data_IF_254571579081
#
_entry.id   IF_254571579081
#
_cell.length_a   1.000
_cell.length_b   1.000
_cell.length_c   1.000
_cell.angle_alpha   90.00
_cell.angle_beta   90.00
_cell.angle_gamma   90.00
#
_symmetry.space_group_name_H-M   'P 1'
#
loop_
_entity.id
_entity.type
_entity.pdbx_description
1 polymer ?
#
# COMPACT_ATOMS: atom_id res chain seq x y z
N UNK A 1 10.75 37.66 -48.86
CA UNK A 1 10.58 37.20 -47.68
C UNK A 1 9.29 36.87 -47.09
N UNK A 2 9.60 35.42 -46.14
CA UNK A 2 8.66 34.04 -45.90
C UNK A 2 8.30 35.19 -44.46
N UNK A 3 6.89 35.25 -44.70
CA UNK A 3 5.84 35.45 -44.09
C UNK A 3 5.28 34.26 -42.78
N UNK A 4 6.06 34.76 -41.79
CA UNK A 4 5.28 33.52 -40.96
C UNK A 4 4.12 33.59 -40.00
N UNK A 5 3.33 33.02 -40.63
CA UNK A 5 1.88 33.25 -39.89
C UNK A 5 1.86 32.23 -38.70
N UNK A 6 2.21 32.74 -37.22
CA UNK A 6 2.03 32.38 -35.70
C UNK A 6 0.42 32.39 -35.44
N UNK A 7 0.06 31.23 -35.61
CA UNK A 7 -1.14 30.59 -35.26
C UNK A 7 -1.63 31.28 -33.65
N UNK A 8 -2.83 32.86 -33.47
CA UNK A 8 -3.17 33.13 -32.64
C UNK A 8 -4.17 31.70 -32.12
N UNK A 9 -3.87 31.10 -30.99
CA UNK A 9 -5.21 30.28 -30.44
C UNK A 9 -5.85 31.34 -29.46
N UNK A 10 -7.07 31.27 -30.01
CA UNK A 10 -8.32 31.93 -29.32
C UNK A 10 -8.17 31.60 -27.54
N UNK A 11 -7.32 32.59 -26.74
CA UNK A 11 -8.20 32.04 -25.30
C UNK A 11 -9.94 32.33 -25.20
N UNK A 12 -10.60 31.48 -25.29
CA UNK A 12 -11.71 31.47 -24.81
C UNK A 12 -12.34 31.97 -23.79
N UNK A 13 -12.81 33.22 -23.19
CA UNK A 13 -12.92 33.75 -21.90
C UNK A 13 -13.74 33.06 -20.89
N UNK A 14 -13.83 32.40 -20.13
CA UNK A 14 -14.71 31.66 -18.92
C UNK A 14 -15.31 32.85 -18.10
N UNK A 15 -16.60 33.52 -18.39
CA UNK A 15 -17.90 34.03 -17.79
C UNK A 15 -17.65 33.52 -15.93
N UNK A 16 -17.60 34.30 -15.29
CA UNK A 16 -17.82 33.97 -13.80
C UNK A 16 -18.97 34.75 -13.26
N UNK A 17 -19.82 34.45 -11.99
CA UNK A 17 -20.65 35.46 -11.34
C UNK A 17 -20.24 35.84 -10.21
N UNK A 18 -21.27 36.39 -9.55
CA UNK A 18 -20.83 37.38 -9.19
C UNK A 18 -20.04 36.50 -7.53
N UNK A 19 -19.95 35.42 -7.47
CA UNK A 19 -18.94 34.74 -6.37
C UNK A 19 -17.96 34.61 -6.92
N UNK A 20 -17.79 34.29 -7.99
CA UNK A 20 -16.09 33.81 -8.75
C UNK A 20 -16.10 32.43 -9.73
N UNK A 21 -17.37 31.87 -9.40
CA UNK A 21 -17.64 30.97 -10.17
C UNK A 21 -17.89 30.91 -11.29
N UNK A 22 -17.50 30.17 -12.43
CA UNK A 22 -18.38 29.56 -13.73
C UNK A 22 -19.89 29.73 -13.47
N UNK A 23 -20.78 30.05 -14.69
CA UNK A 23 -22.68 29.89 -14.07
C UNK A 23 -22.91 28.47 -13.89
N UNK A 24 -22.84 27.99 -13.11
CA UNK A 24 -23.35 26.62 -12.58
C UNK A 24 -24.94 26.45 -12.13
N UNK A 25 -25.39 25.43 -13.00
CA UNK A 25 -27.25 25.24 -12.75
C UNK A 25 -27.51 25.00 -10.90
N UNK A 26 -28.08 26.03 -10.60
CA UNK A 26 -28.12 26.20 -9.01
C UNK A 26 -28.43 24.65 -8.37
N UNK A 27 -29.68 23.89 -8.90
CA UNK A 27 -29.48 22.86 -8.35
C UNK A 27 -28.09 21.75 -8.23
N UNK A 28 -27.11 22.18 -9.14
CA UNK A 28 -26.22 21.28 -9.03
C UNK A 28 -25.00 22.09 -7.64
N UNK A 29 -24.95 23.45 -7.69
CA UNK A 29 -24.55 24.00 -6.64
C UNK A 29 -25.08 23.46 -5.15
N UNK A 30 -26.22 23.72 -5.17
CA UNK A 30 -27.14 22.92 -3.79
C UNK A 30 -26.87 21.46 -3.52
N UNK A 31 -26.93 20.75 -4.39
CA UNK A 31 -26.39 19.23 -4.13
C UNK A 31 -25.13 18.80 -3.61
N UNK A 32 -23.87 19.84 -4.33
CA UNK A 32 -22.68 19.66 -3.91
C UNK A 32 -22.00 20.56 -2.50
N UNK A 33 -23.43 21.52 -2.22
CA UNK A 33 -23.25 22.19 -0.41
C UNK A 33 -23.40 20.97 0.48
N UNK A 34 -24.72 20.47 0.01
CA UNK A 34 -25.36 19.22 0.84
C UNK A 34 -24.27 17.78 1.06
N UNK A 35 -23.26 17.60 -0.16
CA UNK A 35 -22.51 16.93 -0.12
C UNK A 35 -22.75 15.64 -1.05
N UNK A 36 -24.22 15.69 -1.68
CA UNK A 36 -24.41 14.85 -2.45
C UNK A 36 -23.59 14.58 -3.64
N UNK A 37 -23.22 13.23 -4.25
CA UNK A 37 -22.69 12.39 -4.92
C UNK A 37 -23.08 13.81 -6.03
N UNK A 38 -21.83 13.93 -7.06
CA UNK A 38 -21.92 15.25 -8.50
C UNK A 38 -21.28 14.05 -9.47
N UNK A 39 -21.79 14.14 -10.52
CA UNK A 39 -21.14 13.74 -12.13
C UNK A 39 -20.24 15.10 -12.27
N UNK A 40 -18.98 15.01 -11.83
CA UNK A 40 -17.98 16.37 -12.14
C UNK A 40 -18.00 16.78 -13.58
N UNK A 41 -18.49 15.84 -14.41
CA UNK A 41 -18.64 15.82 -16.07
C UNK A 41 -19.75 16.84 -16.55
N UNK A 42 -20.82 16.99 -15.04
CA UNK A 42 -21.91 17.66 -15.67
C UNK A 42 -21.01 19.56 -15.30
N UNK A 43 -19.72 19.80 -14.81
CA UNK A 43 -19.23 20.98 -14.17
C UNK A 43 -18.26 21.54 -15.55
N UNK A 44 -18.14 20.92 -16.67
CA UNK A 44 -17.74 21.12 -17.37
C UNK A 44 -18.77 21.78 -18.60
N UNK A 45 -18.60 23.23 -18.17
CA UNK A 45 -19.46 23.85 -19.73
C UNK A 45 -19.35 23.78 -21.31
N UNK A 46 -19.25 23.36 -22.00
CA UNK A 46 -18.93 24.31 -23.80
C UNK A 46 -18.94 25.92 -23.93
N UNK A 47 -18.33 26.84 -24.21
CA UNK A 47 -18.42 27.73 -24.87
C UNK A 47 -19.21 27.87 -26.01
N UNK A 48 -19.41 26.76 -26.84
CA UNK A 48 -20.66 26.69 -27.78
C UNK A 48 -22.28 27.26 -27.36
N UNK A 49 -22.69 27.01 -25.95
CA UNK A 49 -23.84 27.04 -25.89
C UNK A 49 -24.72 28.45 -25.35
N UNK A 50 -23.53 29.16 -25.38
CA UNK A 50 -23.86 30.66 -25.09
C UNK A 50 -23.73 31.37 -26.47
N UNK A 51 -22.73 30.71 -27.37
CA UNK A 51 -22.77 31.33 -29.21
C UNK A 51 -24.12 31.14 -29.59
N UNK A 52 -25.14 30.00 -29.31
CA UNK A 52 -26.10 29.57 -29.60
C UNK A 52 -27.24 30.54 -29.73
N UNK A 53 -27.40 30.55 -27.82
CA UNK A 53 -28.24 31.03 -27.16
C UNK A 53 -28.40 32.87 -27.31
N UNK A 54 -27.14 33.34 -27.76
CA UNK A 54 -27.15 34.77 -27.61
C UNK A 54 -27.23 34.80 -29.27
N UNK A 55 -26.99 34.32 -30.23
CA UNK A 55 -27.73 34.34 -32.32
C UNK A 55 -28.80 34.18 -31.94
N UNK A 56 -29.96 32.86 -31.27
CA UNK A 56 -31.31 33.25 -31.14
C UNK A 56 -32.01 34.35 -30.44
N UNK A 57 -31.47 35.19 -29.72
CA UNK A 57 -31.43 35.94 -29.09
C UNK A 57 -31.92 37.36 -30.53
N UNK A 58 -30.73 37.89 -31.23
CA UNK A 58 -30.75 38.68 -32.37
C UNK A 58 -31.94 38.67 -33.76
N UNK A 59 -32.55 37.63 -33.53
CA UNK A 59 -33.39 37.15 -34.55
C UNK A 59 -35.59 37.27 -33.68
N UNK A 60 -36.04 38.73 -33.67
CA UNK A 60 -37.31 38.26 -33.00
C UNK A 60 -38.31 38.12 -33.64
N UNK A 61 -38.18 36.84 -34.16
CA UNK A 61 -39.60 35.84 -35.15
C UNK A 61 -40.01 34.95 -34.43
N UNK A 62 -41.12 34.38 -34.30
CA UNK A 62 -41.59 32.66 -33.45
C UNK A 62 -41.28 32.08 -34.54
N UNK A 63 -39.96 31.19 -35.09
CA UNK A 63 -40.42 30.16 -35.62
C UNK A 63 -39.76 28.98 -34.69
N UNK A 64 -41.18 28.23 -34.21
CA UNK A 64 -41.00 26.55 -33.52
C UNK A 64 -40.50 25.73 -34.75
N UNK A 65 -39.08 25.26 -34.23
CA UNK A 65 -38.45 24.38 -34.92
C UNK A 65 -38.62 22.99 -33.67
N UNK A 66 -39.40 22.29 -34.11
CA UNK A 66 -39.31 20.80 -33.88
C UNK A 66 -37.92 20.28 -33.24
N UNK A 67 -37.16 20.80 -32.85
CA UNK A 67 -35.77 20.11 -32.37
C UNK A 67 -35.58 18.38 -32.48
N UNK A 68 -35.64 17.15 -33.39
CA UNK A 68 -35.92 16.76 -33.45
C UNK A 68 -34.82 15.55 -32.12
N UNK A 69 -35.77 14.30 -31.75
CA UNK A 69 -35.40 13.95 -30.66
C UNK A 69 -33.89 13.62 -30.44
N UNK A 70 -33.25 13.61 -31.88
CA UNK A 70 -32.42 12.76 -31.77
C UNK A 70 -31.26 14.44 -31.11
N UNK A 71 -31.60 15.26 -31.32
CA UNK A 71 -30.49 16.35 -30.31
C UNK A 71 -30.45 16.72 -28.87
N UNK A 72 -31.53 16.17 -28.50
CA UNK A 72 -31.73 15.96 -27.08
C UNK A 72 -30.77 15.22 -26.06
N UNK A 73 -30.31 13.83 -26.95
CA UNK A 73 -28.59 13.31 -26.50
C UNK A 73 -27.76 14.18 -27.01
N UNK A 74 -27.48 15.05 -26.35
CA UNK A 74 -25.92 15.86 -26.02
C UNK A 74 -25.29 14.83 -25.43
N UNK A 75 -24.51 14.42 -26.18
CA UNK A 75 -23.25 13.41 -25.76
C UNK A 75 -22.93 13.44 -24.56
N UNK A 76 -23.17 13.23 -23.37
CA UNK A 76 -22.65 12.51 -21.92
C UNK A 76 -21.38 13.24 -21.71
N UNK A 77 -20.84 14.68 -21.38
CA UNK A 77 -19.62 14.60 -21.37
C UNK A 77 -18.62 13.72 -20.67
N UNK A 78 -17.63 13.03 -21.25
CA UNK A 78 -17.04 12.47 -19.88
C UNK A 78 -15.74 13.15 -19.76
N UNK A 79 -15.22 13.08 -18.35
CA UNK A 79 -13.98 12.83 -17.94
C UNK A 79 -13.04 11.76 -18.38
N UNK A 80 -12.13 12.14 -19.32
CA UNK A 80 -10.73 10.88 -20.13
C UNK A 80 -9.65 11.26 -19.52
N UNK A 81 -9.13 12.59 -18.67
CA UNK A 81 -7.77 13.11 -19.01
C UNK A 81 -7.82 13.82 -17.36
N UNK A 82 -6.62 13.77 -16.88
CA UNK A 82 -6.59 14.39 -15.53
C UNK A 82 -6.46 15.84 -15.84
N UNK A 83 -6.71 16.77 -17.01
CA UNK A 83 -6.82 18.41 -16.96
C UNK A 83 -8.12 18.34 -17.34
N UNK A 84 -8.65 17.47 -17.82
CA UNK A 84 -10.91 17.79 -18.36
C UNK A 84 -11.10 17.11 -16.14
N UNK A 85 -10.69 16.73 -15.71
CA UNK A 85 -11.01 16.57 -14.36
C UNK A 85 -10.71 17.34 -13.45
N UNK A 86 -9.03 18.04 -13.58
CA UNK A 86 -8.22 19.34 -12.54
C UNK A 86 -9.37 20.69 -12.82
N UNK A 87 -9.98 20.58 -13.80
CA UNK A 87 -11.00 21.99 -14.20
C UNK A 87 -12.44 21.79 -13.78
N UNK A 88 -12.99 20.53 -13.80
CA UNK A 88 -14.36 19.79 -12.99
C UNK A 88 -13.98 20.13 -11.59
N UNK A 89 -12.97 19.64 -11.08
CA UNK A 89 -12.59 19.38 -9.77
C UNK A 89 -12.25 20.81 -8.79
N UNK A 90 -11.38 21.72 -9.89
CA UNK A 90 -11.43 23.10 -8.86
C UNK A 90 -13.00 23.89 -9.24
N UNK A 91 -13.80 23.51 -10.06
CA UNK A 91 -15.36 24.66 -9.78
C UNK A 91 -15.96 24.02 -8.45
N UNK A 92 -16.17 22.76 -8.67
CA UNK A 92 -16.48 21.64 -7.14
C UNK A 92 -15.67 22.06 -6.01
N UNK A 93 -14.51 22.53 -5.77
CA UNK A 93 -13.91 22.63 -4.66
C UNK A 93 -14.01 24.27 -4.57
N UNK A 94 -14.04 25.16 -5.31
CA UNK A 94 -14.56 26.69 -5.31
C UNK A 94 -16.07 26.57 -4.31
N UNK A 95 -17.69 25.96 -5.17
CA UNK A 95 -18.23 25.48 -5.07
C UNK A 95 -18.34 25.26 -3.27
N UNK A 96 -17.72 24.54 -2.95
CA UNK A 96 -17.83 24.13 -1.47
C UNK A 96 -16.75 25.12 -1.05
N UNK A 97 -16.13 25.89 -1.08
CA UNK A 97 -14.95 26.53 -0.37
C UNK A 97 -15.76 28.07 -0.24
N UNK A 98 -17.07 28.20 -1.47
CA UNK A 98 -17.86 29.94 -1.13
C UNK A 98 -18.71 29.37 -0.22
N UNK A 99 -18.87 28.11 0.62
CA UNK A 99 -19.92 27.64 1.38
C UNK A 99 -20.06 28.24 2.75
N UNK A 100 -20.76 28.65 3.50
CA UNK A 100 -20.51 29.48 4.94
C UNK A 100 -20.13 28.47 6.23
N UNK A 101 -20.68 27.57 5.80
CA UNK A 101 -20.14 26.60 6.94
C UNK A 101 -18.55 25.94 6.32
N UNK A 102 -17.88 25.98 5.72
CA UNK A 102 -16.71 25.59 5.32
C UNK A 102 -15.28 26.17 6.16
N UNK A 103 -14.32 25.55 6.59
CA UNK A 103 -13.34 25.90 7.48
C UNK A 103 -11.94 25.67 6.47
N UNK A 104 -11.17 26.70 7.17
CA UNK A 104 -9.84 26.69 6.12
C UNK A 104 -9.19 25.68 5.85
N UNK A 105 -9.48 24.39 7.23
CA UNK A 105 -8.84 22.94 6.89
C UNK A 105 -9.43 22.40 5.45
N UNK A 106 -10.80 22.59 5.60
CA UNK A 106 -11.84 21.60 4.65
C UNK A 106 -11.32 22.20 3.45
N UNK A 107 -11.04 23.65 3.17
CA UNK A 107 -10.63 24.09 1.56
C UNK A 107 -8.96 23.57 1.82
N UNK A 108 -8.31 23.76 2.29
CA UNK A 108 -6.87 22.89 2.18
C UNK A 108 -6.73 21.18 1.78
N UNK A 109 -8.14 20.98 2.90
CA UNK A 109 -8.00 19.17 1.74
C UNK A 109 -8.71 19.11 0.75
N UNK A 110 -9.53 19.92 0.46
CA UNK A 110 -9.53 19.60 -1.13
C UNK A 110 -8.80 20.04 -2.13
N UNK A 111 -7.87 20.86 -2.25
CA UNK A 111 -6.65 21.26 -2.49
C UNK A 111 -5.37 20.11 -2.50
N UNK A 112 -5.50 19.25 -1.31
CA UNK A 112 -4.90 18.06 -0.93
C UNK A 112 -5.17 17.13 -2.25
N UNK A 113 -6.44 16.76 -1.95
CA UNK A 113 -6.91 15.80 -2.84
C UNK A 113 -6.93 15.64 -4.41
N UNK A 114 -7.05 17.46 -4.96
CA UNK A 114 -6.65 17.70 -6.19
C UNK A 114 -5.12 17.26 -6.39
N UNK A 115 -4.17 17.90 -5.89
CA UNK A 115 -2.70 17.02 -6.03
C UNK A 115 -2.70 15.38 -5.77
N UNK A 116 -3.16 14.97 -5.11
CA UNK A 116 -3.73 13.08 -4.69
C UNK A 116 -3.88 12.74 -6.07
N UNK A 117 -5.26 13.22 -6.39
CA UNK A 117 -5.31 12.69 -7.72
C UNK A 117 -4.77 13.06 -9.18
N UNK A 118 -4.20 14.17 -9.11
CA UNK A 118 -2.61 14.37 -9.97
C UNK A 118 -1.44 13.57 -10.32
N UNK A 119 -1.14 13.27 -9.13
CA UNK A 119 -0.43 12.13 -8.52
C UNK A 119 -0.85 10.86 -9.19
N UNK A 120 -2.16 10.41 -8.44
CA UNK A 120 -2.41 8.97 -8.88
C UNK A 120 -2.82 8.83 -10.44
N UNK A 121 -3.13 9.84 -11.32
CA UNK A 121 -3.09 9.91 -12.51
C UNK A 121 -1.75 9.98 -12.93
N UNK A 122 -0.54 10.22 -12.69
CA UNK A 122 0.81 9.55 -13.06
C UNK A 122 0.93 8.33 -12.76
N UNK A 123 0.71 7.97 -12.04
CA UNK A 123 1.09 6.87 -10.92
C UNK A 123 0.23 5.58 -11.70
N UNK A 124 -0.94 5.53 -11.59
CA UNK A 124 -2.51 4.79 -12.18
C UNK A 124 -2.73 5.00 -13.84
N UNK A 125 -1.87 4.40 -14.49
CA UNK A 125 -1.85 4.61 -16.25
C UNK A 125 -4.09 3.51 -16.13
N UNK A 126 -4.11 4.08 -17.47
CA UNK A 126 -5.33 3.10 -17.98
C UNK A 126 -6.80 3.71 -17.03
N UNK A 127 -7.06 5.32 -16.87
CA UNK A 127 -8.14 5.35 -15.81
C UNK A 127 -8.34 4.90 -15.02
N UNK A 128 -7.52 4.34 -14.00
CA UNK A 128 -7.97 3.29 -12.87
C UNK A 128 -7.93 4.20 -11.78
N UNK A 129 -7.07 5.77 -11.99
CA UNK A 129 -7.24 6.99 -11.05
C UNK A 129 -8.32 7.57 -11.17
N UNK A 130 -9.39 7.57 -12.10
CA UNK A 130 -10.47 8.32 -12.21
C UNK A 130 -11.79 7.17 -11.95
N UNK A 131 -11.89 5.70 -11.75
CA UNK A 131 -12.44 4.96 -10.93
C UNK A 131 -12.34 5.52 -8.80
N UNK A 132 -11.11 5.30 -8.86
CA UNK A 132 -10.81 5.83 -7.40
C UNK A 132 -11.24 7.39 -6.91
N UNK A 133 -11.23 8.65 -7.85
CA UNK A 133 -11.72 9.48 -7.59
C UNK A 133 -13.20 9.29 -7.05
N UNK A 134 -13.97 8.68 -8.49
CA UNK A 134 -15.34 7.95 -8.51
C UNK A 134 -16.05 7.42 -6.75
N UNK A 135 -15.16 6.26 -6.92
CA UNK A 135 -15.14 5.45 -5.68
C UNK A 135 -14.98 6.29 -4.26
N UNK A 136 -14.37 7.33 -4.34
CA UNK A 136 -13.94 8.26 -2.84
C UNK A 136 -14.72 9.15 -2.90
N UNK A 137 -15.07 9.76 -3.78
CA UNK A 137 -16.36 10.77 -3.58
C UNK A 137 -17.34 10.57 -3.03
N UNK A 138 -17.97 9.31 -3.66
CA UNK A 138 -19.15 7.90 -3.35
C UNK A 138 -19.09 7.66 -1.57
N UNK A 139 -17.65 7.29 -0.97
CA UNK A 139 -17.29 7.25 0.32
C UNK A 139 -17.21 8.36 1.07
N UNK A 140 -17.01 9.74 0.63
CA UNK A 140 -17.10 10.24 0.93
C UNK A 140 -18.49 11.11 1.47
N UNK A 141 -19.69 11.17 0.62
CA UNK A 141 -21.03 10.73 0.75
C UNK A 141 -21.51 10.37 1.85
N UNK A 142 -21.20 8.94 1.40
CA UNK A 142 -21.62 7.62 2.21
C UNK A 142 -21.40 7.74 4.30
N UNK A 143 -20.16 8.39 4.33
CA UNK A 143 -19.63 8.29 5.75
C UNK A 143 -19.82 10.06 6.51
N UNK A 144 -20.11 10.77 5.33
CA UNK A 144 -19.82 11.70 5.96
C UNK A 144 -19.03 12.84 6.06
N UNK A 145 -17.90 12.42 5.74
CA UNK A 145 -16.29 12.73 6.16
C UNK A 145 -15.70 13.77 5.42
N UNK A 146 -15.28 14.55 5.59
CA UNK A 146 -14.88 15.83 4.91
C UNK A 146 -13.52 15.75 4.55
N UNK A 147 -12.40 14.97 4.96
CA UNK A 147 -11.02 14.73 4.68
C UNK A 147 -10.84 14.55 3.20
N UNK A 148 -10.69 15.36 2.53
CA UNK A 148 -10.55 15.27 1.39
C UNK A 148 -8.82 14.85 0.67
N UNK A 149 -7.85 15.29 1.58
CA UNK A 149 -6.12 14.94 1.41
C UNK A 149 -5.67 13.73 1.82
N UNK A 150 -6.23 12.68 1.87
CA UNK A 150 -5.89 11.59 3.02
C UNK A 150 -5.95 10.51 1.75
N UNK A 151 -4.92 9.41 1.32
CA UNK A 151 -5.06 8.10 0.63
C UNK A 151 -5.82 7.28 1.39
N UNK A 152 -7.25 7.18 0.74
CA UNK A 152 -8.10 5.78 1.30
C UNK A 152 -7.61 5.04 0.45
N UNK A 153 -6.32 4.13 1.07
CA UNK A 153 -5.94 2.77 0.80
C UNK A 153 -6.47 1.76 0.48
N UNK A 154 -7.97 1.96 1.30
CA UNK A 154 -8.83 0.32 0.77
C UNK A 154 -9.64 0.51 -1.05
N UNK A 155 -9.56 2.05 -1.37
CA UNK A 155 -10.55 2.20 -2.46
C UNK A 155 -8.99 2.22 -4.00
N UNK A 156 -7.97 2.64 -3.27
CA UNK A 156 -6.63 2.85 -3.87
C UNK A 156 -6.34 1.12 -3.93
N UNK A 157 -6.78 0.29 -3.41
CA UNK A 157 -6.71 -1.07 -3.61
C UNK A 157 -6.88 -2.13 -4.89
N UNK A 158 -8.50 -1.55 -4.83
CA UNK A 158 -9.37 -1.95 -5.61
C UNK A 158 -9.20 -1.15 -7.14
N UNK A 159 -8.59 0.01 -7.13
CA UNK A 159 -8.13 0.30 -8.68
C UNK A 159 -6.84 -0.41 -9.25
N UNK A 160 -5.81 -1.01 -8.46
CA UNK A 160 -5.14 -1.03 -8.69
C UNK A 160 -4.59 -2.25 -10.11
N UNK A 161 -4.35 -2.63 -11.40
CA UNK A 161 -4.13 -3.11 -12.13
C UNK A 161 -3.86 -4.91 -11.19
N UNK A 162 -4.79 -5.83 -11.73
CA UNK A 162 -4.17 -7.05 -11.52
C UNK A 162 -4.83 -7.38 -10.11
N UNK A 163 -5.36 -6.76 -9.31
CA UNK A 163 -6.32 -6.92 -8.20
C UNK A 163 -7.21 -7.62 -8.48
N UNK A 164 -7.89 -8.94 -7.99
CA UNK A 164 -9.20 -9.28 -7.98
C UNK A 164 -9.94 -8.22 -6.77
N UNK A 165 -10.90 -8.09 -7.59
CA UNK A 165 -11.83 -6.78 -6.77
C UNK A 165 -11.88 -7.16 -5.65
N UNK A 166 -11.35 -6.01 -4.41
CA UNK A 166 -11.70 -6.89 -2.99
C UNK A 166 -13.41 -6.33 -3.01
N UNK A 167 -14.33 -6.75 -3.73
CA UNK A 167 -15.94 -7.21 -3.16
C UNK A 167 -15.97 -7.54 -2.06
N UNK A 168 -16.48 -6.57 -0.51
CA UNK A 168 -17.07 -6.96 0.06
C UNK A 168 -18.70 -7.39 0.12
N UNK A 169 -18.74 -8.15 -1.22
CA UNK A 169 -20.22 -8.87 -1.42
C UNK A 169 -19.11 -10.35 -0.76
N UNK A 170 -19.26 -10.25 0.51
CA UNK A 170 -19.00 -11.40 1.24
C UNK A 170 -20.12 -12.37 0.10
N UNK A 171 -19.55 -13.65 -0.29
CA UNK A 171 -20.37 -14.75 -1.05
C UNK A 171 -21.41 -14.63 0.03
N UNK A 172 -22.42 -14.84 -0.15
CA UNK A 172 -23.70 -15.30 0.74
C UNK A 172 -23.38 -16.27 1.30
N UNK A 173 -22.84 -16.73 2.36
CA UNK A 173 -22.18 -18.03 3.02
C UNK A 173 -23.40 -18.52 2.90
N UNK A 174 -22.98 -19.72 2.21
CA UNK A 174 -24.20 -21.14 2.45
C UNK A 174 -24.55 -20.97 4.00
N UNK A 175 -25.30 -20.77 4.88
CA UNK A 175 -25.44 -20.56 6.08
C UNK A 175 -25.57 -22.38 6.50
N UNK A 176 -24.13 -23.03 6.03
CA UNK A 176 -23.39 -23.92 6.57
C UNK A 176 -22.64 -23.35 7.54
N UNK A 177 -22.67 -23.13 8.82
CA UNK A 177 -21.65 -23.31 9.63
C UNK A 177 -20.97 -24.26 9.44
N UNK A 178 -19.90 -24.53 8.57
CA UNK A 178 -19.09 -25.03 8.60
C UNK A 178 -18.08 -24.93 9.91
N UNK A 179 -18.67 -26.09 10.56
CA UNK A 179 -18.75 -26.20 12.26
C UNK A 179 -17.20 -25.95 12.63
N UNK A 180 -17.06 -25.61 13.80
CA UNK A 180 -15.61 -25.49 14.55
C UNK A 180 -14.87 -26.82 14.41
N UNK A 181 -13.33 -26.62 14.06
CA UNK A 181 -12.97 -27.88 13.49
C UNK A 181 -13.15 -28.85 14.50
N UNK A 182 -13.52 -30.53 14.39
CA UNK A 182 -14.07 -31.25 15.23
C UNK A 182 -13.05 -31.66 16.66
N UNK A 183 -12.21 -31.13 15.93
CA UNK A 183 -10.78 -31.28 17.11
C UNK A 183 -10.24 -29.95 17.80
N UNK A 184 -9.76 -29.89 18.74
CA UNK A 184 -9.14 -28.61 18.91
C UNK A 184 -7.95 -28.70 18.55
N UNK A 185 -6.80 -27.61 17.81
CA UNK A 185 -5.41 -27.52 17.72
C UNK A 185 -4.94 -28.05 19.00
N UNK A 186 -3.49 -28.82 17.88
CA UNK A 186 -2.57 -28.86 19.28
C UNK A 186 -1.08 -28.32 19.48
N UNK A 187 -0.90 -27.91 20.89
CA UNK A 187 0.39 -27.06 21.07
C UNK A 187 1.61 -27.90 21.42
N UNK A 188 2.67 -27.14 20.21
CA UNK A 188 3.88 -28.41 21.06
C UNK A 188 4.91 -26.88 21.95
N UNK A 189 5.46 -27.79 22.43
CA UNK A 189 6.53 -26.73 22.81
C UNK A 189 8.32 -26.87 22.04
N UNK A 190 8.76 -25.76 21.09
CA UNK A 190 10.01 -25.90 20.83
C UNK A 190 10.82 -25.32 21.82
N UNK A 191 11.73 -25.90 21.76
CA UNK A 191 13.08 -25.28 22.89
C UNK A 191 13.35 -24.29 21.97
N UNK A 192 14.23 -22.79 22.22
CA UNK A 192 14.99 -22.12 21.90
C UNK A 192 16.22 -21.98 21.68
N UNK A 193 16.83 -22.45 20.34
CA UNK A 193 18.31 -22.80 20.35
C UNK A 193 19.49 -22.13 20.83
N UNK A 194 19.04 -20.46 20.64
CA UNK A 194 19.94 -20.16 21.69
C UNK A 194 19.84 -19.36 23.51
N UNK A 195 18.89 -19.99 24.01
CA UNK A 195 17.81 -19.56 25.17
C UNK A 195 17.57 -20.60 26.13
N UNK A 196 18.48 -21.59 26.74
CA UNK A 196 18.13 -22.91 27.45
C UNK A 196 17.04 -22.25 28.69
N UNK A 197 16.00 -23.17 28.56
CA UNK A 197 14.85 -23.68 29.35
C UNK A 197 14.07 -22.11 29.20
N UNK A 198 14.04 -21.62 27.88
CA UNK A 198 13.72 -20.80 27.25
C UNK A 198 12.36 -21.86 26.04
N UNK A 199 10.89 -21.79 25.95
CA UNK A 199 10.04 -22.48 25.19
C UNK A 199 9.37 -21.45 23.76
N UNK A 200 9.34 -22.02 22.78
CA UNK A 200 8.30 -21.40 22.14
C UNK A 200 6.91 -21.94 21.81
N UNK A 201 5.70 -21.54 22.31
CA UNK A 201 4.69 -22.41 21.60
C UNK A 201 4.10 -22.26 20.08
N UNK A 202 4.07 -23.42 19.97
CA UNK A 202 3.34 -23.70 18.92
C UNK A 202 2.51 -24.54 18.33
N UNK A 203 2.07 -23.25 17.87
CA UNK A 203 -0.02 -24.42 18.01
C UNK A 203 0.35 -24.72 15.86
N UNK A 204 0.02 -26.47 16.55
CA UNK A 204 0.04 -27.09 14.99
C UNK A 204 -1.51 -26.40 13.81
N UNK A 205 -1.33 -25.70 13.22
CA UNK A 205 -2.14 -25.26 12.26
C UNK A 205 -2.48 -26.21 10.90
N UNK A 206 -1.56 -27.11 10.81
CA UNK A 206 -1.86 -27.90 9.68
C UNK A 206 -2.26 -29.27 9.63
N UNK A 207 -2.17 -29.68 11.08
CA UNK A 207 -3.30 -30.54 11.30
C UNK A 207 -5.25 -30.80 11.98
N UNK A 208 -5.64 -31.58 11.77
CA UNK A 208 -5.32 -32.85 10.78
C UNK A 208 -5.70 -32.70 9.32
N UNK A 209 -4.72 -32.87 8.77
CA UNK A 209 -4.32 -32.85 6.91
C UNK A 209 -5.85 -33.00 6.60
N UNK A 210 -5.99 -31.77 5.50
CA UNK A 210 -7.18 -31.70 4.71
C UNK A 210 -8.60 -31.16 5.29
N UNK A 211 -8.38 -30.57 6.32
CA UNK A 211 -9.65 -30.12 7.30
C UNK A 211 -8.77 -29.60 8.42
N UNK A 212 -7.45 -28.95 7.97
CA UNK A 212 -6.79 -27.97 9.02
C UNK A 212 -7.19 -26.53 8.55
N UNK A 213 -6.62 -25.96 9.57
CA UNK A 213 -6.47 -24.28 9.30
C UNK A 213 -5.71 -23.74 7.86
N UNK A 214 -5.00 -24.01 7.81
CA UNK A 214 -4.26 -24.18 7.05
C UNK A 214 -4.33 -24.32 5.41
N UNK A 215 -5.23 -25.23 5.68
CA UNK A 215 -6.22 -26.42 4.24
C UNK A 215 -6.55 -25.38 3.51
N UNK A 216 -7.79 -24.56 4.25
CA UNK A 216 -8.75 -23.48 4.02
C UNK A 216 -7.96 -22.11 3.28
N UNK A 217 -6.54 -22.06 3.74
CA UNK A 217 -6.00 -20.97 3.48
C UNK A 217 -5.16 -21.08 1.49
N UNK A 218 -5.80 -20.56 0.56
CA UNK A 218 -5.60 -20.88 -1.18
C UNK A 218 -3.80 -20.58 -1.29
N UNK A 219 -3.40 -21.31 -1.69
CA UNK A 219 -1.59 -21.01 -1.95
C UNK A 219 -0.88 -19.53 -2.49
N UNK A 220 -1.92 -18.75 -3.30
CA UNK A 220 -1.38 -17.49 -3.68
C UNK A 220 -1.81 -16.62 -2.54
N UNK A 221 -2.31 -17.12 -1.25
CA UNK A 221 -2.43 -15.62 -0.44
C UNK A 221 -0.90 -16.22 0.94
N UNK A 222 -0.33 -17.25 0.30
CA UNK A 222 0.97 -16.97 0.96
C UNK A 222 2.18 -17.00 0.32
N UNK A 223 2.47 -16.85 -1.00
CA UNK A 223 3.40 -16.95 -1.81
C UNK A 223 4.03 -15.41 -1.21
N UNK A 224 5.47 -15.71 -1.66
CA UNK A 224 6.05 -14.50 -1.05
C UNK A 224 7.81 -14.50 -1.84
N UNK A 225 8.07 -13.97 -2.16
CA UNK A 225 9.57 -13.34 -2.49
C UNK A 225 10.10 -12.63 -1.58
N UNK A 226 11.58 -13.00 -1.30
CA UNK A 226 12.51 -12.56 -0.55
C UNK A 226 13.96 -11.92 -1.52
N UNK A 227 14.40 -11.06 -0.93
CA UNK A 227 15.40 -10.45 -1.24
C UNK A 227 16.68 -11.47 -1.43
N UNK A 228 17.65 -12.22 -1.99
CA UNK A 228 18.61 -12.74 -2.02
C UNK A 228 20.28 -12.10 -1.40
N UNK A 229 20.88 -13.55 -1.28
CA UNK A 229 22.14 -12.60 -0.57
C UNK A 229 23.08 -12.00 -1.80
N UNK A 230 22.81 -12.27 -3.06
CA UNK A 230 23.13 -11.36 -4.54
C UNK A 230 22.70 -10.81 -4.42
N UNK A 231 21.64 -9.98 -4.00
CA UNK A 231 21.07 -8.39 -4.21
C UNK A 231 21.69 -7.25 -3.47
N UNK A 232 22.40 -8.61 -1.62
CA UNK A 232 23.08 -7.43 -0.83
C UNK A 232 24.10 -7.57 -1.41
N UNK A 233 24.99 -8.18 -2.35
CA UNK A 233 25.81 -8.07 -2.48
C UNK A 233 26.14 -7.19 -3.92
N UNK A 234 25.35 -7.24 -4.62
CA UNK A 234 25.06 -6.00 -5.68
C UNK A 234 25.24 -4.76 -4.90
N UNK A 235 24.09 -4.39 -3.90
CA UNK A 235 24.08 -3.12 -3.48
C UNK A 235 25.68 -2.72 -2.67
N UNK A 236 26.18 -3.69 -2.14
CA UNK A 236 27.77 -3.77 -1.76
C UNK A 236 28.59 -2.85 -2.60
N UNK A 237 28.48 -3.67 -3.47
CA UNK A 237 29.39 -3.45 -5.22
C UNK A 237 28.93 -1.96 -5.58
N UNK A 238 27.76 -1.99 -5.58
CA UNK A 238 27.32 -0.23 -6.00
C UNK A 238 27.78 0.67 -5.35
N UNK A 239 27.85 0.25 -3.93
CA UNK A 239 28.23 1.32 -2.75
C UNK A 239 29.82 1.62 -2.60
N UNK A 240 30.59 0.06 -3.17
CA UNK A 240 32.18 0.43 -3.63
C UNK A 240 32.82 -0.33 -2.12
N UNK A 241 33.79 -0.86 -2.26
CA UNK A 241 35.24 -1.12 -1.16
C UNK A 241 34.98 -0.39 -0.14
N UNK A 242 34.51 -1.11 1.13
CA UNK A 242 34.45 -0.57 2.56
C UNK A 242 33.12 -0.01 2.72
N UNK A 243 31.90 -0.29 2.54
CA UNK A 243 30.87 0.34 2.49
C UNK A 243 30.15 -0.37 4.08
N UNK A 244 29.52 0.57 4.77
CA UNK A 244 29.17 0.47 6.20
C UNK A 244 27.74 -0.21 5.73
N UNK A 245 27.66 -1.01 6.68
CA UNK A 245 26.13 -1.76 6.86
C UNK A 245 25.73 -1.40 8.44
N UNK A 246 24.26 -1.60 8.24
CA UNK A 246 23.71 -1.25 9.60
C UNK A 246 22.50 -2.29 9.21
N UNK A 247 22.51 -3.23 10.55
CA UNK A 247 21.39 -4.58 10.43
C UNK A 247 20.42 -3.88 11.57
N UNK A 248 19.30 -4.44 11.47
CA UNK A 248 18.23 -4.35 12.60
C UNK A 248 17.16 -5.53 12.68
N UNK A 249 16.74 -5.76 13.70
CA UNK A 249 15.87 -6.93 13.84
C UNK A 249 14.44 -6.31 14.65
N UNK A 250 12.73 -7.17 14.20
CA UNK A 250 11.78 -6.53 14.54
C UNK A 250 11.83 -7.36 15.83
N UNK A 251 11.68 -6.64 16.68
CA UNK A 251 11.54 -7.39 18.12
C UNK A 251 10.08 -7.77 18.13
N UNK A 252 10.08 -9.04 18.39
CA UNK A 252 8.78 -10.03 18.70
C UNK A 252 7.89 -10.08 17.51
N UNK A 253 8.44 -9.81 16.21
CA UNK A 253 7.79 -10.36 14.92
C UNK A 253 6.25 -9.88 14.64
N UNK A 254 5.74 -11.40 14.19
CA UNK A 254 4.50 -11.44 14.27
C UNK A 254 3.76 -10.97 15.53
N UNK A 255 3.67 -11.36 16.61
CA UNK A 255 2.83 -10.42 17.78
C UNK A 255 2.72 -9.40 17.86
N UNK A 256 3.24 -8.27 16.26
CA UNK A 256 3.10 -6.68 16.33
C UNK A 256 1.96 -7.19 15.42
N UNK A 257 1.21 -7.82 14.71
CA UNK A 257 0.85 -8.15 14.11
C UNK A 257 -0.76 -8.62 14.32
N UNK A 258 -2.15 -7.71 14.52
CA UNK A 258 -3.08 -7.93 15.09
C UNK A 258 -4.04 -8.84 14.33
N UNK A 259 -4.71 -10.03 14.86
CA UNK A 259 -5.60 -11.19 13.98
C UNK A 259 -7.19 -10.33 14.08
N UNK A 260 -7.95 -10.17 12.88
CA UNK A 260 -9.29 -10.09 13.00
C UNK A 260 -10.20 -10.70 14.04
N UNK A 261 -11.32 -10.47 14.55
CA UNK A 261 -11.84 -11.00 15.36
C UNK A 261 -12.96 -11.58 14.65
N UNK A 262 -13.04 -11.64 13.53
CA UNK A 262 -13.45 -12.65 12.93
C UNK A 262 -13.00 -14.29 12.80
N UNK A 263 -11.68 -14.15 12.24
CA UNK A 263 -10.86 -15.00 12.27
C UNK A 263 -10.49 -15.87 13.97
N UNK A 264 -11.03 -15.52 14.75
CA UNK A 264 -10.23 -15.97 16.36
C UNK A 264 -10.93 -17.16 16.33
N UNK A 265 -12.22 -17.83 16.08
CA UNK A 265 -12.38 -19.49 16.19
C UNK A 265 -11.79 -19.98 15.46
N UNK A 266 -10.80 -19.72 14.16
CA UNK A 266 -9.87 -20.88 13.76
C UNK A 266 -8.73 -20.73 14.50
N UNK A 267 -8.15 -19.55 15.55
CA UNK A 267 -6.87 -19.89 16.16
C UNK A 267 -6.79 -20.31 17.28
N UNK A 268 -7.81 -20.98 18.02
CA UNK A 268 -8.03 -21.38 19.53
C UNK A 268 -7.11 -22.57 19.52
N UNK A 269 -6.89 -23.03 21.04
CA UNK A 269 -6.12 -24.24 21.58
C UNK A 269 -6.67 -24.50 22.75
N UNK A 270 -6.99 -25.38 23.27
CA UNK A 270 -7.70 -26.22 24.12
C UNK A 270 -6.42 -26.68 25.21
N UNK A 271 -6.23 -25.70 25.95
CA UNK A 271 -4.80 -26.36 27.40
C UNK A 271 -5.80 -26.52 28.40
N UNK A 272 -5.88 -28.05 29.37
CA UNK A 272 -5.98 -28.23 30.67
C UNK A 272 -7.51 -27.71 31.06
N UNK A 273 -8.54 -27.70 29.30
CA UNK A 273 -9.51 -27.66 29.60
C UNK A 273 -10.08 -26.21 29.72
N UNK A 274 -8.79 -25.30 28.85
CA UNK A 274 -9.42 -23.57 29.27
C UNK A 274 -8.84 -23.49 27.94
N UNK A 275 -9.88 -22.70 27.06
CA UNK A 275 -9.71 -22.15 25.90
C UNK A 275 -8.64 -21.18 25.44
N UNK A 276 -7.89 -21.02 24.61
CA UNK A 276 -6.71 -19.53 24.86
C UNK A 276 -7.02 -19.63 23.19
N UNK A 277 -7.33 -18.41 22.72
CA UNK A 277 -7.48 -17.84 21.86
C UNK A 277 -5.93 -16.98 20.97
N UNK A 278 -5.71 -17.12 19.97
CA UNK A 278 -4.34 -16.45 19.75
C UNK A 278 -5.27 -15.45 18.55
N UNK A 279 -4.52 -13.98 19.34
CA UNK A 279 -5.20 -12.51 18.88
C UNK A 279 -3.98 -11.93 17.67
N UNK A 280 -3.08 -12.62 17.80
CA UNK A 280 -2.04 -11.92 16.66
C UNK A 280 -1.50 -12.65 15.67
N UNK A 281 -1.07 -12.67 14.88
CA UNK A 281 -0.27 -13.67 13.97
C UNK A 281 0.32 -14.80 14.45
N UNK A 282 -0.21 -15.85 14.23
CA UNK A 282 0.57 -17.41 14.88
C UNK A 282 1.58 -17.84 14.34
N UNK A 283 2.56 -18.45 14.97
CA UNK A 283 3.94 -19.30 14.01
C UNK A 283 2.99 -20.33 13.58
N UNK A 284 3.56 -20.82 12.47
CA UNK A 284 2.73 -22.20 11.97
C UNK A 284 1.82 -21.57 10.95
N UNK A 285 0.86 -20.70 10.97
CA UNK A 285 0.27 -19.96 10.12
C UNK A 285 0.54 -19.84 8.56
N UNK A 286 -0.38 -20.57 7.52
CA UNK A 286 0.46 -20.58 6.23
C UNK A 286 0.59 -19.14 5.71
N UNK A 287 -0.31 -18.53 5.80
CA UNK A 287 -0.74 -16.76 5.53
C UNK A 287 0.48 -15.69 6.30
N UNK A 288 0.87 -16.28 7.07
CA UNK A 288 1.76 -15.22 8.10
C UNK A 288 2.57 -14.91 7.26
N UNK A 289 4.28 -15.16 7.30
CA UNK A 289 5.18 -15.06 6.27
C UNK A 289 4.19 -13.83 5.32
N UNK A 290 3.77 -14.05 4.23
CA UNK A 290 2.69 -13.33 3.22
C UNK A 290 2.38 -11.75 4.31
N UNK A 291 1.93 -11.94 4.96
CA UNK A 291 0.86 -11.15 5.71
C UNK A 291 1.89 -10.33 6.43
N UNK A 292 3.23 -10.40 6.88
CA UNK A 292 4.04 -9.82 7.81
C UNK A 292 5.16 -8.89 6.79
N UNK A 293 5.65 -9.85 5.50
CA UNK A 293 6.47 -9.65 4.47
C UNK A 293 5.78 -8.11 4.13
N UNK A 294 4.15 -7.99 3.52
CA UNK A 294 3.91 -6.92 3.08
C UNK A 294 4.10 -5.72 4.09
N UNK A 295 3.67 -5.97 5.52
CA UNK A 295 4.41 -4.77 6.56
C UNK A 295 6.05 -4.45 6.24
N UNK A 296 6.72 -5.44 6.15
CA UNK A 296 8.15 -5.01 5.63
C UNK A 296 8.30 -4.60 4.46
N UNK A 297 7.81 -4.65 3.38
CA UNK A 297 8.07 -3.83 2.15
C UNK A 297 7.06 -2.68 2.24
N UNK A 298 6.14 -2.31 3.17
CA UNK A 298 5.98 -0.80 3.56
C UNK A 298 6.53 -0.18 4.24
N UNK A 299 7.20 -0.90 5.44
CA UNK A 299 8.15 -0.34 6.18
C UNK A 299 9.61 0.05 5.33
N UNK A 300 9.69 -0.79 4.11
CA UNK A 300 11.01 -0.34 3.54
C UNK A 300 10.57 0.55 2.42
N UNK A 301 9.66 0.76 2.40
CA UNK A 301 8.89 1.93 1.12
C UNK A 301 9.24 3.41 1.50
N UNK A 302 8.87 3.43 2.94
CA UNK A 302 8.61 4.33 4.12
C UNK A 302 10.18 5.03 4.07
N UNK A 303 11.01 3.62 3.98
CA UNK A 303 12.63 4.56 4.30
C UNK A 303 13.30 4.50 3.32
N UNK A 304 12.99 4.28 1.96
CA UNK A 304 13.28 5.00 0.93
C UNK A 304 12.58 5.98 0.49
N UNK A 305 11.31 6.77 0.90
CA UNK A 305 11.28 7.90 0.85
C UNK A 305 11.75 8.56 2.20
N UNK A 306 12.40 8.29 3.01
CA UNK A 306 13.04 9.01 4.24
C UNK A 306 14.74 8.85 3.86
N UNK A 307 15.29 8.60 2.29
CA UNK A 307 16.23 9.08 1.83
C UNK A 307 17.13 8.14 1.85
N UNK A 308 16.84 6.25 2.90
CA UNK A 308 17.42 5.22 2.85
C UNK A 308 17.32 4.52 1.41
N UNK A 309 18.43 4.73 0.43
CA UNK A 309 18.01 4.42 -0.38
C UNK A 309 18.30 2.92 -0.61
N UNK A 310 19.31 2.24 0.05
CA UNK A 310 19.81 1.06 -0.59
C UNK A 310 19.47 0.38 0.89
N UNK A 311 18.34 -0.10 1.08
CA UNK A 311 17.42 -0.97 2.00
C UNK A 311 16.94 -2.25 1.48
N UNK A 312 16.96 -3.57 2.02
CA UNK A 312 16.97 -4.72 2.11
C UNK A 312 16.07 -5.19 3.15
N UNK A 313 14.95 -5.98 3.41
CA UNK A 313 14.75 -6.57 4.50
C UNK A 313 14.27 -8.17 4.07
N UNK A 314 14.52 -9.21 4.89
CA UNK A 314 14.26 -10.12 4.75
C UNK A 314 13.25 -10.62 6.35
N UNK A 315 11.98 -10.85 5.87
CA UNK A 315 10.76 -10.95 7.26
C UNK A 315 11.19 -9.88 7.71
N UNK A 316 11.39 -10.59 9.42
CA UNK A 316 11.93 -9.36 10.14
C UNK A 316 12.81 -8.84 10.33
N UNK A 317 13.97 -9.35 9.24
CA UNK A 317 15.99 -8.64 9.57
C UNK A 317 15.91 -7.38 8.06
N UNK A 318 15.96 -6.21 8.74
CA UNK A 318 16.66 -5.31 7.73
C UNK A 318 17.90 -5.05 8.09
N UNK A 319 18.19 -4.72 6.51
CA UNK A 319 19.58 -4.02 6.23
C UNK A 319 19.66 -2.81 5.32
N UNK A 320 20.84 -2.25 5.75
CA UNK A 320 21.08 -1.03 5.05
C UNK A 320 22.31 -1.46 4.36
N UNK A 321 22.87 -0.59 3.67
CA UNK A 321 24.52 -0.23 2.80
C UNK A 321 24.40 1.09 2.51
N UNK A 322 25.31 1.48 2.98
CA UNK A 322 25.83 3.20 2.68
C UNK A 322 27.18 3.27 3.06
N UNK A 323 27.57 4.05 1.96
CA UNK A 323 29.27 4.23 1.73
C UNK A 323 30.09 5.03 2.60
N UNK A 324 29.21 5.85 3.33
CA UNK A 324 30.14 6.77 4.46
C UNK A 324 29.56 6.29 5.45
N UNK A 325 30.26 6.21 6.90
CA UNK A 325 29.74 6.03 8.33
C UNK A 325 28.96 7.24 8.69
N UNK A 326 29.11 8.33 8.49
CA UNK A 326 28.07 9.47 9.01
C UNK A 326 26.91 9.31 8.54
N UNK A 327 26.97 8.87 7.20
CA UNK A 327 25.44 8.44 5.96
C UNK A 327 24.74 7.04 6.68
N UNK A 328 25.84 6.43 7.13
CA UNK A 328 25.55 4.75 7.90
C UNK A 328 24.52 5.21 9.86
N UNK A 329 25.45 5.73 10.37
CA UNK A 329 25.36 6.79 11.39
C UNK A 329 23.78 7.41 11.11
N UNK A 330 23.56 8.31 10.66
CA UNK A 330 21.77 8.59 10.07
C UNK A 330 20.78 7.74 9.93
N UNK A 331 21.44 6.75 8.55
CA UNK A 331 20.60 5.85 8.37
C UNK A 331 19.93 4.98 10.07
N UNK A 332 20.68 4.70 10.12
CA UNK A 332 20.54 3.71 11.43
C UNK A 332 19.77 4.72 12.46
N UNK A 333 19.45 6.23 12.47
CA UNK A 333 18.93 6.75 13.56
C UNK A 333 17.82 7.28 12.95
N UNK A 334 17.23 7.42 11.90
CA UNK A 334 16.35 7.13 10.73
C UNK A 334 15.40 6.07 10.53
N UNK A 335 16.25 4.71 11.03
CA UNK A 335 15.26 3.65 10.90
C UNK A 335 14.62 3.29 12.45
N UNK A 336 15.60 3.53 13.68
CA UNK A 336 15.29 3.72 14.57
C UNK A 336 13.86 4.42 15.13
N UNK A 337 13.72 5.65 14.25
CA UNK A 337 12.96 6.48 14.89
C UNK A 337 11.44 6.55 13.71
N UNK A 338 12.19 5.46 12.47
CA UNK A 338 10.28 5.23 11.18
C UNK A 338 9.65 4.17 12.18
N UNK A 339 10.50 3.36 12.86
CA UNK A 339 10.11 1.74 13.55
C UNK A 339 9.24 2.63 14.36
N UNK A 340 9.38 3.09 15.33
CA UNK A 340 9.57 3.80 16.61
C UNK A 340 7.89 4.04 16.05
N UNK A 341 7.71 5.51 15.17
CA UNK A 341 6.60 5.72 14.52
C UNK A 341 5.67 4.92 13.99
N UNK A 342 5.91 3.61 13.76
CA UNK A 342 5.32 2.83 12.85
C UNK A 342 4.73 1.84 13.75
N UNK A 343 4.95 1.47 15.46
CA UNK A 343 4.45 1.03 15.93
C UNK A 343 5.54 -0.54 16.33
N UNK A 344 6.26 -0.82 15.24
CA UNK A 344 7.10 -1.76 15.18
C UNK A 344 8.66 -1.73 16.04
N UNK A 345 8.43 -2.51 16.82
CA UNK A 345 9.41 -2.37 17.46
C UNK A 345 10.91 -3.04 17.22
N UNK A 346 12.17 -2.64 17.29
CA UNK A 346 13.45 -2.81 16.88
C UNK A 346 13.61 -3.69 18.17
N UNK A 347 14.44 -5.21 18.08
CA UNK A 347 15.59 -5.39 18.75
C UNK A 347 16.86 -4.76 19.44
N UNK A 348 16.86 -4.19 20.20
CA UNK A 348 18.43 -3.51 20.55
C UNK A 348 18.82 -4.22 20.51
N UNK A 349 19.04 -5.08 20.99
CA UNK A 349 20.23 -6.22 21.19
C UNK A 349 20.81 -7.14 19.86
N UNK A 350 19.93 -6.49 18.79
CA UNK A 350 20.36 -7.23 17.58
C UNK A 350 20.62 -5.79 16.80
N UNK A 351 20.50 -5.00 16.89
CA UNK A 351 20.60 -3.40 16.30
C UNK A 351 21.95 -3.35 16.35
N UNK A 352 22.88 -3.61 15.31
CA UNK A 352 24.52 -3.61 14.72
C UNK A 352 24.89 -3.06 13.72
N UNK A 353 25.55 -2.00 13.73
CA UNK A 353 26.55 -1.26 12.73
C UNK A 353 26.52 0.27 13.33
N UNK A 354 26.80 0.81 12.62
CA UNK A 354 27.48 0.97 11.72
C UNK A 354 28.98 0.19 11.53
N UNK A 355 28.88 -0.94 10.49
CA UNK A 355 29.99 -2.05 10.72
C UNK A 355 30.39 -2.25 8.87
N UNK A 356 31.75 -2.61 8.82
CA UNK A 356 32.04 -3.08 7.49
C UNK A 356 32.21 -4.74 7.52
N UNK A 357 31.84 -4.93 8.73
CA UNK A 357 31.50 -6.77 8.60
C UNK A 357 30.34 -6.84 9.29
N UNK A 358 29.60 -7.82 9.19
CA UNK A 358 28.36 -7.97 10.09
C UNK A 358 28.03 -9.34 9.27
N UNK A 359 26.92 -10.34 10.05
CA UNK A 359 26.15 -11.25 9.58
C UNK A 359 24.83 -10.87 9.57
N UNK A 360 24.49 -11.26 7.95
CA UNK A 360 23.13 -11.21 7.50
C UNK A 360 22.64 -12.20 7.14
N UNK A 361 21.47 -13.06 7.47
CA UNK A 361 20.97 -14.35 6.75
C UNK A 361 21.77 -15.33 7.10
N UNK A 362 22.55 -15.52 8.00
CA UNK A 362 23.77 -16.10 8.64
C UNK A 362 24.54 -16.12 7.48
N UNK A 363 25.11 -15.73 6.75
CA UNK A 363 26.27 -15.15 6.03
C UNK A 363 27.10 -14.01 6.25
N UNK A 364 28.22 -14.08 6.71
CA UNK A 364 29.23 -13.00 6.92
C UNK A 364 29.10 -12.27 5.74
N UNK A 365 29.45 -10.73 6.01
CA UNK A 365 29.19 -9.64 4.90
C UNK A 365 30.84 -8.63 5.39
N UNK A 366 31.71 -9.03 4.24
CA UNK A 366 33.10 -8.33 4.73
C UNK A 366 32.97 -7.65 3.37
N UNK A 367 32.84 -6.05 3.68
CA UNK A 367 33.04 -5.01 2.35
C UNK A 367 34.31 -4.49 2.46
N UNK A 368 35.14 -4.99 3.09
CA UNK A 368 36.76 -4.50 2.86
C UNK A 368 37.24 -5.41 1.56
N UNK A 369 37.32 -6.66 2.48
CA UNK A 369 37.66 -7.78 1.28
C UNK A 369 36.50 -7.99 0.04
N UNK A 370 35.51 -7.64 0.12
CA UNK A 370 34.17 -7.92 -0.43
C UNK A 370 34.27 -9.51 -0.83
N UNK A 371 33.80 -10.13 0.49
CA UNK A 371 33.73 -11.58 0.59
C UNK A 371 32.18 -11.76 1.40
N UNK A 372 31.94 -12.83 1.18
CA UNK A 372 30.45 -13.34 1.82
C UNK A 372 31.09 -14.71 2.50
N UNK A 373 31.83 -14.70 3.44
CA UNK A 373 32.40 -16.10 4.04
C UNK A 373 30.97 -16.83 4.75
N UNK A 374 30.99 -17.82 5.21
CA UNK A 374 30.06 -18.95 5.85
C UNK A 374 30.85 -18.52 7.21
N UNK A 375 29.90 -18.33 8.14
CA UNK A 375 30.51 -18.62 9.46
C UNK A 375 30.87 -19.66 10.47
N UNK A 376 32.38 -19.64 10.35
CA UNK A 376 33.39 -20.86 11.02
C UNK A 376 32.34 -21.72 11.88
N UNK A 377 31.23 -20.93 12.62
CA UNK A 377 30.31 -22.17 13.66
C UNK A 377 29.56 -23.08 12.94
N UNK A 378 29.17 -22.36 11.43
CA UNK A 378 28.20 -23.59 10.24
C UNK A 378 28.75 -24.04 9.42
N UNK A 379 30.42 -23.84 9.47
CA UNK A 379 31.03 -24.86 8.77
C UNK A 379 31.49 -26.41 9.27
N UNK A 380 31.68 -26.13 10.71
CA UNK A 380 32.09 -26.87 11.76
C UNK A 380 31.24 -28.16 11.66
N UNK A 381 29.92 -27.86 11.82
CA UNK A 381 29.06 -29.27 11.86
C UNK A 381 28.71 -30.16 10.61
N UNK A 382 28.71 -29.50 9.30
CA UNK A 382 29.06 -30.50 8.04
C UNK A 382 30.37 -31.12 8.31
N UNK A 383 31.68 -30.50 8.33
CA UNK A 383 32.77 -30.56 8.07
C UNK A 383 33.18 -31.84 9.31
N UNK A 384 32.95 -31.95 10.51
CA UNK A 384 33.05 -32.59 11.18
C UNK A 384 32.18 -34.28 10.52
N UNK A 385 31.00 -34.14 10.12
CA UNK A 385 30.21 -34.84 9.54
C UNK A 385 30.62 -35.50 8.28
N UNK A 386 31.45 -34.73 7.41
CA UNK A 386 32.45 -34.98 6.26
C UNK A 386 33.32 -36.10 6.57
N UNK A 387 34.23 -35.42 8.16
CA UNK A 387 35.43 -36.31 8.37
C UNK A 387 35.32 -37.34 8.92
N UNK A 388 33.73 -37.61 9.85
CA UNK A 388 33.09 -38.49 10.31
C UNK A 388 32.65 -39.78 9.21
N UNK A 389 32.36 -38.90 7.79
CA UNK A 389 32.21 -39.94 6.98
C UNK A 389 32.63 -40.64 6.03
N UNK A 390 34.16 -39.59 5.71
CA UNK A 390 35.45 -40.21 4.91
C UNK A 390 36.27 -41.11 5.84
N UNK A 391 36.22 -41.43 7.31
CA UNK A 391 36.89 -41.77 8.08
C UNK A 391 36.16 -43.18 7.62
N UNK A 392 34.62 -43.39 7.90
CA UNK A 392 34.35 -44.67 7.84
C UNK A 392 34.60 -45.55 6.14
N UNK A 393 34.46 -44.98 5.05
CA UNK A 393 35.04 -45.29 3.95
C UNK A 393 36.02 -45.75 3.30
N UNK A 394 37.52 -45.37 5.18
CA UNK A 394 38.68 -45.72 5.00
C UNK A 394 38.45 -47.17 5.66
N UNK A 395 37.53 -47.43 6.06
CA UNK A 395 37.18 -48.83 6.77
C UNK A 395 36.61 -49.76 6.15
N UNK A 396 36.05 -49.65 4.65
CA UNK A 396 35.58 -50.59 3.66
C UNK A 396 36.21 -50.55 2.73
N UNK A 397 37.90 -50.66 3.06
CA UNK A 397 38.41 -51.36 1.77
C UNK A 397 39.37 -52.84 2.68
#
# INVERSE_FOLDING_TARGET
>A
MRDTTAGLVALSATSLDAEGLPPIPTKLVEKIRRGEFVDLALLLQDASSKSEELLLQQHGSPVMIFQSVEQAQKKKKQIVDIVSWARAFSIYAAVLAAAEETTKEQVVSLLAHMHLMTQLATDLGGGQWLSYDVEFRAWVEAKGIRKWGELNIIIYGRCLPGTVPWNLSLPSVPHSHSAPPQKPNTSNKRPKSQKPGKYRLIVDLSSPPGVSVNDGIAPALSSVCYPTVDNLASLVVSKGKGAYLVKADIREAYRNIPIHPDDYYLLGVKCDGVVVINKFLPFALRSAPKIFSAVGDAAQWILLYSRIKLCLHYLDDFIMVEGDLVAAKEAKRLLSSTFEKLGLPLEPSKLEGPSTCLTFLGIEVDTLKLQLPLPTDKLTCPMDLLEETHGRNHMLK
#
